data_IF_472303443344
#
_entry.id   IF_472303443344
#
_cell.length_a   1.000
_cell.length_b   1.000
_cell.length_c   1.000
_cell.angle_alpha   90.00
_cell.angle_beta   90.00
_cell.angle_gamma   90.00
#
_symmetry.space_group_name_H-M   'P 1'
#
loop_
_entity.id
_entity.type
_entity.pdbx_description
1 polymer ?
#
# COMPACT_ATOMS: atom_id res chain seq x y z
N UNK A 1 -32.99 -17.86 20.44
CA UNK A 1 -31.68 -17.53 20.76
C UNK A 1 -30.92 -17.71 19.24
N UNK A 2 -31.11 -18.43 18.45
CA UNK A 2 -30.96 -18.51 17.27
C UNK A 2 -31.02 -17.60 15.56
N UNK A 3 -32.08 -16.92 16.04
CA UNK A 3 -32.69 -15.84 14.97
C UNK A 3 -31.81 -14.66 15.07
N UNK A 4 -30.75 -14.65 16.19
CA UNK A 4 -30.30 -13.01 15.98
C UNK A 4 -29.11 -13.29 15.39
N UNK A 5 -28.28 -14.53 15.16
CA UNK A 5 -27.41 -14.83 14.14
C UNK A 5 -27.40 -14.65 12.78
N UNK A 6 -28.55 -14.64 12.37
CA UNK A 6 -29.13 -14.83 10.74
C UNK A 6 -28.61 -13.61 10.39
N UNK A 7 -29.31 -12.68 11.29
CA UNK A 7 -29.58 -11.01 10.54
C UNK A 7 -28.02 -10.58 10.33
N UNK A 8 -27.02 -10.80 11.29
CA UNK A 8 -25.19 -10.55 10.85
C UNK A 8 -24.99 -10.64 9.36
N UNK A 9 -25.46 -11.36 8.80
CA UNK A 9 -24.80 -12.51 7.50
C UNK A 9 -25.78 -11.96 6.48
N UNK A 10 -24.82 -11.22 5.68
CA UNK A 10 -24.89 -10.75 4.39
C UNK A 10 -25.12 -12.10 3.59
N UNK A 11 -25.88 -12.47 2.76
CA UNK A 11 -26.07 -13.24 1.56
C UNK A 11 -25.29 -12.74 0.35
N UNK A 12 -24.49 -13.76 0.96
CA UNK A 12 -23.16 -13.68 -0.52
C UNK A 12 -23.48 -14.73 -1.37
N UNK A 13 -23.15 -14.97 -1.99
CA UNK A 13 -22.99 -16.01 -3.52
C UNK A 13 -21.75 -16.52 -2.86
N UNK A 14 -21.77 -17.95 -3.19
CA UNK A 14 -20.26 -18.61 -3.66
C UNK A 14 -19.34 -17.88 -4.06
N UNK A 15 -20.12 -17.73 -5.33
CA UNK A 15 -18.72 -17.16 -6.17
C UNK A 15 -18.41 -15.61 -5.47
N UNK A 16 -19.31 -15.04 -4.98
CA UNK A 16 -18.69 -13.49 -4.52
C UNK A 16 -17.55 -13.94 -4.06
N UNK A 17 -18.18 -14.99 -2.17
CA UNK A 17 -16.95 -15.16 -1.73
C UNK A 17 -15.82 -15.87 -2.04
N UNK A 18 -15.84 -16.30 -3.06
CA UNK A 18 -14.47 -17.04 -4.14
C UNK A 18 -13.75 -15.87 -4.39
N UNK A 19 -14.51 -14.84 -4.89
CA UNK A 19 -13.97 -13.70 -5.69
C UNK A 19 -13.35 -12.45 -5.19
N UNK A 20 -14.31 -12.70 -3.42
CA UNK A 20 -13.43 -11.86 -2.19
C UNK A 20 -12.02 -12.76 -1.88
N UNK A 21 -12.10 -13.86 -1.57
CA UNK A 21 -10.80 -14.64 -1.09
C UNK A 21 -9.66 -14.46 -2.33
N UNK A 22 -9.98 -14.56 -3.39
CA UNK A 22 -8.83 -14.70 -4.54
C UNK A 22 -8.04 -13.54 -4.63
N UNK A 23 -9.52 -11.94 -4.40
CA UNK A 23 -8.42 -10.68 -4.67
C UNK A 23 -8.15 -10.52 -3.32
N UNK A 24 -8.80 -11.08 -2.27
CA UNK A 24 -7.29 -10.74 -1.00
C UNK A 24 -6.29 -11.75 -1.08
N UNK A 25 -5.94 -12.67 -1.24
CA UNK A 25 -4.92 -13.46 -1.58
C UNK A 25 -4.13 -13.03 -2.62
N UNK A 26 -4.45 -12.24 -3.25
CA UNK A 26 -3.58 -11.24 -4.24
C UNK A 26 -3.04 -10.36 -4.17
N UNK A 27 -3.85 -9.60 -3.40
CA UNK A 27 -3.39 -8.45 -2.79
C UNK A 27 -2.69 -8.59 -1.69
N UNK A 28 -2.28 -9.72 -1.06
CA UNK A 28 -1.54 -10.16 0.37
C UNK A 28 -0.24 -10.91 -0.73
N UNK A 29 -0.42 -11.32 -1.53
CA UNK A 29 1.01 -12.29 -2.93
C UNK A 29 2.05 -10.57 -3.36
N UNK A 30 0.97 -9.72 -3.96
CA UNK A 30 1.38 -8.20 -4.10
C UNK A 30 1.92 -7.54 -3.47
N UNK A 31 1.34 -7.17 -2.16
CA UNK A 31 1.88 -6.51 -1.40
C UNK A 31 3.25 -7.24 -0.51
N UNK A 32 2.77 -8.61 -0.36
CA UNK A 32 4.51 -8.87 0.10
C UNK A 32 5.86 -9.26 -0.65
N UNK A 33 5.16 -9.34 -2.07
CA UNK A 33 6.38 -8.74 -3.17
C UNK A 33 6.98 -7.51 -3.09
N UNK A 34 5.95 -6.63 -2.89
CA UNK A 34 6.68 -5.17 -3.20
C UNK A 34 7.17 -4.52 -1.79
N UNK A 35 6.95 -5.22 -1.08
CA UNK A 35 7.45 -4.63 0.68
C UNK A 35 9.09 -5.64 0.73
N UNK A 36 9.24 -7.02 0.20
CA UNK A 36 10.27 -7.24 -0.06
C UNK A 36 10.95 -6.66 -0.93
N UNK A 37 10.86 -6.69 -2.33
CA UNK A 37 11.28 -5.53 -3.51
C UNK A 37 11.72 -4.00 -2.59
N UNK A 38 11.09 -3.33 -2.19
CA UNK A 38 10.95 -2.38 -1.45
C UNK A 38 12.43 -2.38 -0.40
N UNK A 39 12.27 -2.96 0.44
CA UNK A 39 13.13 -3.57 1.38
C UNK A 39 14.59 -3.71 0.78
N UNK A 40 14.94 -4.72 -0.32
CA UNK A 40 16.01 -4.74 -0.55
C UNK A 40 16.71 -3.76 -1.43
N UNK A 41 15.92 -3.15 -2.21
CA UNK A 41 16.29 -1.76 -2.73
C UNK A 41 16.60 -0.80 -1.53
N UNK A 42 16.15 -0.68 -0.57
CA UNK A 42 16.66 -0.13 0.34
C UNK A 42 18.21 -0.35 1.09
N UNK A 43 18.32 -1.52 1.14
CA UNK A 43 19.62 -2.61 1.66
C UNK A 43 20.60 -2.40 0.92
N UNK A 44 20.39 -2.03 -0.48
CA UNK A 44 21.81 -2.04 -1.32
C UNK A 44 21.63 -0.52 -1.22
N UNK A 45 20.74 0.39 -1.43
CA UNK A 45 20.98 1.95 -1.73
C UNK A 45 21.65 2.30 -0.81
N UNK A 46 20.84 2.12 0.71
CA UNK A 46 21.72 2.86 1.98
C UNK A 46 23.30 2.54 2.49
N UNK A 47 23.99 1.93 1.73
CA UNK A 47 25.19 1.88 1.96
C UNK A 47 25.93 2.27 1.08
N UNK A 48 25.48 3.02 -0.42
CA UNK A 48 25.66 3.50 -1.28
C UNK A 48 25.74 4.93 -0.97
N UNK A 49 24.72 5.01 -0.26
CA UNK A 49 24.47 6.46 0.02
C UNK A 49 25.44 7.01 1.42
N UNK A 50 26.05 6.36 2.11
CA UNK A 50 26.82 6.21 3.33
C UNK A 50 28.23 6.62 2.55
N UNK A 51 28.28 5.72 1.92
CA UNK A 51 29.73 6.02 1.45
C UNK A 51 29.91 6.59 0.50
N UNK A 52 29.12 7.01 -0.47
CA UNK A 52 29.62 8.35 -1.87
C UNK A 52 28.59 9.17 -1.48
N UNK A 53 29.04 10.68 -0.41
CA UNK A 53 27.98 11.71 -0.30
C UNK A 53 27.87 12.51 -1.67
N UNK A 54 28.43 12.56 -2.58
CA UNK A 54 28.37 13.46 -4.13
C UNK A 54 27.36 12.33 -4.67
N UNK A 55 26.95 11.19 -4.31
CA UNK A 55 25.51 10.48 -4.88
C UNK A 55 24.40 10.75 -4.85
N UNK A 56 24.31 11.34 -3.57
CA UNK A 56 23.02 11.48 -2.64
C UNK A 56 21.40 12.36 -3.62
N UNK A 57 22.43 13.04 -4.49
CA UNK A 57 21.12 13.79 -5.29
C UNK A 57 20.69 12.64 -6.53
N UNK A 58 21.65 11.88 -7.13
CA UNK A 58 21.02 10.76 -7.81
C UNK A 58 19.88 9.53 -7.02
N UNK A 59 20.44 9.32 -5.80
CA UNK A 59 20.24 7.63 -5.29
C UNK A 59 19.10 8.80 -4.22
N UNK A 60 18.61 9.82 -4.13
CA UNK A 60 17.53 10.03 -3.62
C UNK A 60 15.97 9.44 -3.59
N UNK A 61 15.90 10.21 -4.97
CA UNK A 61 14.24 9.48 -5.91
C UNK A 61 14.18 8.11 -5.90
N UNK A 62 15.33 7.31 -6.32
CA UNK A 62 15.15 5.57 -5.82
C UNK A 62 14.87 4.86 -4.71
N UNK A 63 15.45 5.39 -3.20
CA UNK A 63 15.00 5.69 -1.94
C UNK A 63 13.97 6.24 -1.32
N UNK A 64 13.23 7.58 -2.51
CA UNK A 64 12.17 7.99 -1.96
C UNK A 64 10.50 7.06 -2.57
N UNK A 65 11.08 6.15 -3.82
CA UNK A 65 10.36 5.48 -4.31
C UNK A 65 10.44 4.34 -3.07
N UNK A 66 11.56 3.60 -2.88
CA UNK A 66 11.45 2.20 -2.14
C UNK A 66 10.92 2.47 -0.94
N UNK A 67 10.94 4.06 -0.23
CA UNK A 67 9.91 3.87 0.64
C UNK A 67 8.59 4.44 0.87
N UNK A 68 8.09 4.74 -0.79
CA UNK A 68 6.85 5.31 -0.50
C UNK A 68 5.95 3.42 -0.79
N UNK A 69 6.98 2.48 -1.40
CA UNK A 69 6.08 1.47 -2.11
C UNK A 69 6.24 0.68 -0.70
N UNK A 70 6.93 0.48 0.33
CA UNK A 70 7.14 0.18 1.31
C UNK A 70 5.37 0.48 2.50
N UNK A 71 5.35 1.49 2.70
CA UNK A 71 4.41 2.53 3.22
C UNK A 71 3.51 1.74 2.88
N UNK A 72 2.75 2.16 1.18
CA UNK A 72 1.67 1.65 0.89
C UNK A 72 1.82 0.63 0.82
N UNK A 73 2.59 -0.16 0.18
CA UNK A 73 2.07 -1.62 0.68
C UNK A 73 2.01 -2.43 1.72
N UNK A 74 2.02 -1.59 2.84
CA UNK A 74 1.70 -2.14 4.47
C UNK A 74 0.38 -1.89 4.59
N UNK A 75 -0.38 -1.13 4.17
CA UNK A 75 -1.41 -0.90 4.01
C UNK A 75 -2.33 -2.03 3.62
N UNK A 76 -2.11 -1.98 2.16
CA UNK A 76 -2.53 -2.97 1.20
C UNK A 76 -2.68 -4.50 1.63
N UNK A 77 -1.34 -4.89 2.25
CA UNK A 77 -1.55 -5.95 3.05
C UNK A 77 -2.23 -6.34 4.33
N UNK A 78 -2.58 -5.10 5.21
CA UNK A 78 -3.77 -4.69 5.75
C UNK A 78 -5.20 -5.42 5.47
N UNK A 79 -4.95 -4.54 4.27
CA UNK A 79 -6.41 -4.55 3.63
C UNK A 79 -6.58 -6.26 3.25
N UNK A 80 -5.69 -6.49 2.46
CA UNK A 80 -5.99 -7.95 2.18
C UNK A 80 -6.08 -9.00 3.23
N UNK A 81 -5.33 -8.99 4.36
CA UNK A 81 -5.97 -9.63 5.20
C UNK A 81 -6.96 -9.87 6.15
N UNK A 82 -7.75 -8.38 6.42
CA UNK A 82 -8.90 -8.53 6.77
C UNK A 82 -9.94 -9.14 5.82
N UNK A 83 -10.23 -9.01 4.21
CA UNK A 83 -10.73 -9.18 3.43
C UNK A 83 -10.55 -11.44 3.36
N UNK A 84 -9.25 -11.77 3.75
CA UNK A 84 -8.97 -13.10 3.54
C UNK A 84 -10.08 -13.55 5.38
N UNK A 85 -9.93 -12.78 6.23
CA UNK A 85 -10.58 -13.33 7.30
C UNK A 85 -12.19 -13.21 7.14
N UNK A 86 -12.58 -12.48 6.07
CA UNK A 86 -14.31 -12.44 5.61
C UNK A 86 -14.51 -13.89 4.84
N UNK A 87 -13.55 -14.76 4.33
CA UNK A 87 -13.47 -15.74 3.68
C UNK A 87 -13.27 -17.31 4.41
N UNK A 88 -12.88 -16.92 5.67
CA UNK A 88 -12.70 -17.95 6.84
C UNK A 88 -13.72 -17.80 7.86
N UNK A 89 -14.46 -17.12 8.61
CA UNK A 89 -15.51 -17.11 9.81
C UNK A 89 -16.55 -16.72 9.16
N UNK A 90 -17.34 -17.55 9.42
CA UNK A 90 -18.91 -17.64 9.46
C UNK A 90 -19.65 -16.84 10.26
N UNK A 91 -19.21 -16.16 11.12
CA UNK A 91 -19.95 -15.34 12.06
C UNK A 91 -19.59 -13.71 12.23
N UNK A 92 -18.70 -13.21 11.64
CA UNK A 92 -18.15 -11.82 10.95
C UNK A 92 -17.70 -11.07 9.87
N UNK A 93 -19.03 -11.66 8.96
CA UNK A 93 -18.60 -11.27 7.65
C UNK A 93 -18.63 -9.84 7.23
N UNK A 94 -19.86 -8.70 7.97
CA UNK A 94 -19.96 -7.13 7.95
C UNK A 94 -18.70 -6.54 8.36
N UNK A 95 -18.24 -7.17 10.12
CA UNK A 95 -17.28 -6.06 10.38
C UNK A 95 -15.78 -6.24 9.39
N UNK A 96 -15.26 -7.55 8.80
CA UNK A 96 -14.15 -7.61 8.25
C UNK A 96 -14.52 -7.02 7.22
N UNK A 97 -15.68 -6.88 6.46
CA UNK A 97 -15.31 -6.26 5.12
C UNK A 97 -15.46 -4.83 5.41
N UNK A 98 -16.24 -4.79 6.49
CA UNK A 98 -15.94 -2.77 6.65
C UNK A 98 -14.36 -2.65 6.85
N UNK A 99 -14.03 -3.34 8.22
CA UNK A 99 -12.53 -3.19 7.93
C UNK A 99 -11.50 -3.58 7.17
N UNK A 100 -11.97 -4.27 6.11
CA UNK A 100 -11.10 -4.53 5.07
C UNK A 100 -11.20 -2.89 4.20
N UNK A 101 -12.66 -2.41 3.72
CA UNK A 101 -12.76 -1.57 2.97
C UNK A 101 -12.35 -0.30 3.16
N UNK A 102 -12.13 -0.10 4.95
CA UNK A 102 -11.95 1.16 5.79
C UNK A 102 -10.12 1.10 5.58
N UNK A 103 -9.50 -0.03 5.49
CA UNK A 103 -8.06 0.01 5.22
C UNK A 103 -7.89 0.28 3.63
N UNK A 104 -8.42 -0.65 2.91
CA UNK A 104 -8.13 -0.18 1.21
C UNK A 104 -8.63 1.37 0.68
N UNK A 105 -9.54 1.83 1.52
CA UNK A 105 -9.91 3.20 1.48
C UNK A 105 -8.48 4.19 1.96
N UNK A 106 -8.41 3.98 2.91
CA UNK A 106 -6.79 4.17 3.55
C UNK A 106 -5.66 4.18 2.91
N UNK A 107 -5.12 3.01 1.96
CA UNK A 107 -4.31 2.56 0.96
C UNK A 107 -4.58 3.54 -0.02
N UNK A 108 -5.86 3.92 -1.06
CA UNK A 108 -5.87 4.65 -1.92
C UNK A 108 -5.55 6.00 -1.30
N UNK A 109 -5.73 6.60 -0.29
CA UNK A 109 -6.08 8.11 0.05
C UNK A 109 -4.52 8.06 0.66
N UNK A 110 -3.58 7.20 1.06
CA UNK A 110 -2.44 7.60 1.27
C UNK A 110 -1.63 7.58 -0.50
N UNK A 111 -1.79 6.67 -0.99
CA UNK A 111 -1.04 6.51 -2.29
C UNK A 111 -1.74 7.80 -2.87
N UNK A 112 -2.28 8.69 -2.95
CA UNK A 112 -2.90 9.90 -4.00
C UNK A 112 -2.67 10.59 -3.32
N UNK A 113 -2.40 11.06 -1.95
CA UNK A 113 -1.50 12.01 -0.92
C UNK A 113 0.20 12.10 -1.31
N UNK A 114 0.72 11.00 -1.33
CA UNK A 114 1.94 10.57 -1.63
C UNK A 114 2.74 10.89 -3.20
N UNK A 115 1.31 10.52 -4.41
CA UNK A 115 1.67 10.97 -5.93
C UNK A 115 1.75 12.37 -5.74
N UNK A 116 0.86 13.10 -5.03
CA UNK A 116 0.70 14.64 -5.09
C UNK A 116 1.57 15.32 -4.41
N UNK A 117 2.36 14.29 -2.88
CA UNK A 117 3.27 15.03 -2.65
C UNK A 117 5.06 15.28 -3.38
N UNK A 118 4.95 13.51 -4.46
CA UNK A 118 5.89 13.68 -5.40
C UNK A 118 5.94 14.13 -6.53
N UNK A 119 5.06 14.43 -7.14
CA UNK A 119 4.73 15.78 -8.31
C UNK A 119 5.25 17.10 -7.63
N UNK A 120 4.39 17.29 -6.59
CA UNK A 120 4.59 18.73 -5.81
C UNK A 120 6.08 18.95 -5.95
N UNK A 121 6.77 18.08 -5.03
CA UNK A 121 8.31 17.95 -4.93
C UNK A 121 9.12 17.93 -6.06
N UNK A 122 8.62 17.76 -7.21
CA UNK A 122 9.48 16.85 -8.14
C UNK A 122 9.09 18.71 -9.06
N UNK A 123 8.41 19.54 -9.12
CA UNK A 123 8.04 20.24 -9.94
C UNK A 123 8.47 21.87 -9.06
N UNK A 124 8.51 21.29 -7.88
CA UNK A 124 9.21 22.63 -6.96
C UNK A 124 10.70 22.81 -7.39
N UNK A 125 11.58 21.49 -7.61
CA UNK A 125 12.68 21.18 -7.64
C UNK A 125 13.07 21.43 -9.23
N UNK A 126 12.55 21.27 -10.05
CA UNK A 126 12.57 21.47 -11.24
C UNK A 126 12.02 23.35 -11.49
N UNK A 127 11.56 23.65 -11.17
CA UNK A 127 11.70 25.41 -10.76
C UNK A 127 12.86 25.88 -10.18
N UNK A 128 13.34 25.22 -9.50
CA UNK A 128 14.79 25.52 -8.99
C UNK A 128 15.57 25.59 -9.83
N UNK A 129 15.89 23.84 -10.29
CA UNK A 129 17.02 24.16 -11.36
C UNK A 129 16.81 24.84 -12.22
N UNK A 130 15.73 25.32 -13.09
CA UNK A 130 15.59 26.46 -14.26
C UNK A 130 16.05 27.87 -13.62
N UNK A 131 15.37 28.15 -12.60
CA UNK A 131 16.02 29.35 -11.69
C UNK A 131 17.13 29.80 -11.22
N UNK A 132 17.91 28.65 -11.04
CA UNK A 132 19.42 28.51 -10.72
C UNK A 132 20.43 28.89 -12.65
N UNK A 133 19.78 28.14 -13.32
CA UNK A 133 20.24 28.17 -14.59
C UNK A 133 20.04 29.79 -15.38
N UNK A 134 18.88 30.43 -14.48
CA UNK A 134 18.87 31.97 -15.24
C UNK A 134 19.81 32.84 -14.50
N UNK A 135 20.71 32.53 -14.04
CA UNK A 135 21.53 33.43 -12.97
C UNK A 135 23.13 33.06 -12.92
#
# INVERSE_FOLDING_TARGET
MSELSNERRIPFTQEDEQRIASAATWGMIVSITSIASGGLSLLVQAPIILDNPGLRGLIAAPVLVAVYTLVVNVWLLQASLSFRKVALTDEADQVYLLEGFRKLRAYFMIQVILILAMFGLFGIMMLALMGGFMR
#
